data_IF_163048804688
#
_entry.id   IF_163048804688
#
_cell.length_a   1.000
_cell.length_b   1.000
_cell.length_c   1.000
_cell.angle_alpha   90.00
_cell.angle_beta   90.00
_cell.angle_gamma   90.00
#
_symmetry.space_group_name_H-M   'P 1'
#
loop_
_entity.id
_entity.type
_entity.pdbx_description
1 polymer ?
#
# COMPACT_ATOMS: atom_id res chain seq x y z
N UNK A 1 -10.94 -4.51 4.87
CA UNK A 1 -9.68 -4.98 4.39
C UNK A 1 -9.64 -6.49 4.91
N UNK A 2 -10.96 -7.35 5.07
CA UNK A 2 -10.08 -8.75 4.93
C UNK A 2 -10.87 -9.14 3.86
N UNK A 3 -12.06 -8.55 2.99
CA UNK A 3 -12.68 -8.73 1.70
C UNK A 3 -11.56 -8.60 0.62
N UNK A 4 -11.05 -7.06 0.69
CA UNK A 4 -9.76 -6.49 -0.17
C UNK A 4 -8.78 -7.89 -0.37
N UNK A 5 -7.92 -8.22 0.81
CA UNK A 5 -7.23 -9.04 1.05
C UNK A 5 -7.51 -10.64 0.54
N UNK A 6 -8.81 -10.96 0.35
CA UNK A 6 -9.15 -11.89 -0.19
C UNK A 6 -9.66 -11.70 -1.57
N UNK A 7 -9.93 -10.80 -2.41
CA UNK A 7 -10.16 -10.55 -3.44
C UNK A 7 -8.49 -10.76 -4.07
N UNK A 8 -7.39 -9.62 -3.90
CA UNK A 8 -6.07 -10.19 -4.08
C UNK A 8 -5.61 -11.42 -4.27
N UNK A 9 -5.58 -12.31 -2.86
CA UNK A 9 -5.65 -13.33 -2.93
C UNK A 9 -5.79 -14.25 -3.67
N UNK A 10 -7.46 -14.52 -4.05
CA UNK A 10 -8.10 -15.09 -5.05
C UNK A 10 -7.52 -15.01 -6.83
N UNK A 11 -6.85 -13.32 -7.05
CA UNK A 11 -6.66 -12.86 -8.00
C UNK A 11 -4.65 -14.15 -8.23
N UNK A 12 -3.99 -13.66 -7.28
CA UNK A 12 -2.40 -14.76 -7.41
C UNK A 12 -3.17 -16.32 -7.45
N UNK A 13 -3.88 -16.81 -6.98
CA UNK A 13 -4.17 -18.01 -6.40
C UNK A 13 -4.42 -18.60 -7.95
N UNK A 14 -5.57 -17.57 -8.82
CA UNK A 14 -5.77 -18.10 -10.23
C UNK A 14 -4.60 -17.71 -11.55
N UNK A 15 -3.57 -17.18 -11.22
CA UNK A 15 -2.13 -17.17 -11.53
C UNK A 15 -1.41 -18.32 -11.11
N UNK A 16 -1.66 -18.93 -10.04
CA UNK A 16 -0.48 -19.85 -9.83
C UNK A 16 0.69 -19.01 -8.88
N UNK A 17 0.60 -17.37 -8.36
CA UNK A 17 1.59 -16.86 -7.61
C UNK A 17 1.88 -16.95 -6.23
N UNK A 18 1.21 -18.15 -5.90
CA UNK A 18 1.00 -17.87 -4.32
C UNK A 18 2.03 -17.85 -3.54
N UNK A 19 2.76 -18.47 -4.48
CA UNK A 19 4.42 -18.14 -3.50
C UNK A 19 4.88 -17.14 -3.41
N UNK A 20 4.78 -15.63 -3.82
CA UNK A 20 5.19 -14.27 -3.79
C UNK A 20 5.16 -14.38 -2.59
N UNK A 21 4.03 -15.06 -1.35
CA UNK A 21 3.97 -14.80 0.10
C UNK A 21 5.30 -15.43 1.15
N UNK A 22 6.21 -15.97 0.23
CA UNK A 22 7.63 -16.63 0.77
C UNK A 22 8.24 -15.42 -0.19
N UNK A 23 8.27 -14.29 -0.42
CA UNK A 23 9.69 -13.35 -1.65
C UNK A 23 9.32 -12.00 -0.15
N UNK A 24 9.18 -12.18 0.65
CA UNK A 24 9.05 -11.22 1.96
C UNK A 24 9.73 -9.69 1.45
N UNK A 25 10.85 -9.63 0.98
CA UNK A 25 12.54 -8.92 0.50
C UNK A 25 11.56 -8.23 -0.44
N UNK A 26 11.12 -9.77 -2.43
CA UNK A 26 11.00 -8.84 -3.11
C UNK A 26 9.55 -8.34 -3.18
N UNK A 27 8.77 -8.52 -2.91
CA UNK A 27 7.28 -7.89 -2.41
C UNK A 27 7.57 -6.65 -1.75
N UNK A 28 8.98 -6.15 -0.81
CA UNK A 28 9.37 -4.58 -0.49
C UNK A 28 9.80 -4.35 -1.51
N UNK A 29 10.26 -4.77 -2.22
CA UNK A 29 11.12 -4.26 -3.48
C UNK A 29 9.82 -3.44 -4.24
N UNK A 30 8.77 -4.42 -4.75
CA UNK A 30 7.74 -4.26 -5.50
C UNK A 30 6.85 -3.04 -4.99
N UNK A 31 6.20 -3.25 -4.01
CA UNK A 31 5.88 -2.26 -3.14
C UNK A 31 6.95 -0.52 -3.07
N UNK A 32 7.63 -0.60 -3.09
CA UNK A 32 8.80 0.54 -3.06
C UNK A 32 8.54 0.94 -4.47
N UNK A 33 8.53 0.01 -5.72
CA UNK A 33 8.64 0.40 -6.95
C UNK A 33 7.30 0.78 -7.10
N UNK A 34 6.37 0.58 -7.02
CA UNK A 34 4.77 0.90 -6.95
C UNK A 34 4.80 2.47 -6.36
N UNK A 35 5.17 2.45 -5.23
CA UNK A 35 5.49 4.19 -4.65
C UNK A 35 6.11 5.19 -5.21
N UNK A 36 7.43 4.80 -6.34
CA UNK A 36 7.66 5.20 -7.17
C UNK A 36 7.11 5.59 -8.23
N UNK A 37 6.67 4.97 -9.00
CA UNK A 37 5.64 5.11 -9.86
C UNK A 37 4.58 5.80 -9.87
N UNK A 38 3.70 6.04 -8.31
CA UNK A 38 2.71 7.04 -7.56
C UNK A 38 3.42 8.06 -7.86
N UNK A 39 4.97 8.44 -6.68
CA UNK A 39 5.15 9.78 -7.06
C UNK A 39 5.84 10.19 -8.50
N UNK A 40 5.99 9.50 -9.60
CA UNK A 40 5.99 9.75 -11.23
C UNK A 40 4.73 10.51 -11.54
N UNK A 41 3.76 10.63 -11.10
CA UNK A 41 2.39 10.94 -11.37
C UNK A 41 2.61 12.45 -11.14
N UNK A 42 3.18 12.90 -10.20
CA UNK A 42 3.46 14.39 -9.59
C UNK A 42 4.55 14.97 -10.39
N UNK A 43 5.54 14.01 -10.88
CA UNK A 43 7.27 14.82 -11.41
C UNK A 43 6.41 16.30 -12.22
N UNK A 44 7.44 17.35 -12.08
CA UNK A 44 7.32 18.33 -12.72
C UNK A 44 6.46 18.89 -12.98
N UNK A 45 4.98 18.81 -11.98
CA UNK A 45 3.43 19.44 -12.42
C UNK A 45 3.02 20.14 -10.46
N UNK A 46 2.67 21.12 -10.71
CA UNK A 46 1.80 21.29 -9.34
C UNK A 46 0.69 20.48 -9.00
N UNK A 47 0.10 20.09 -7.99
CA UNK A 47 -0.46 19.34 -6.84
C UNK A 47 -1.83 19.34 -8.36
N UNK A 48 -2.42 20.33 -8.61
CA UNK A 48 -3.70 20.76 -9.37
C UNK A 48 -3.93 20.12 -10.60
N UNK A 49 -2.46 20.48 -10.82
CA UNK A 49 -2.12 19.93 -12.82
C UNK A 49 -2.38 18.39 -12.57
N UNK A 50 -1.29 17.55 -11.53
CA UNK A 50 -1.28 16.51 -11.63
C UNK A 50 -2.53 15.48 -11.00
N UNK A 51 -3.38 16.11 -10.45
CA UNK A 51 -4.55 15.55 -10.15
C UNK A 51 -5.76 15.72 -11.33
N UNK A 52 -5.50 16.74 -12.00
CA UNK A 52 -6.22 17.34 -13.16
C UNK A 52 -5.66 16.67 -14.13
N UNK A 53 -4.88 15.95 -14.96
CA UNK A 53 -4.12 15.46 -15.87
C UNK A 53 -4.23 14.14 -15.46
N UNK A 54 -3.57 13.36 -14.88
CA UNK A 54 -2.73 12.24 -14.15
C UNK A 54 -3.77 11.50 -12.93
N UNK A 55 -5.23 11.91 -12.96
CA UNK A 55 -5.92 11.30 -11.90
C UNK A 55 -5.81 9.69 -12.01
N UNK A 56 -6.38 9.15 -13.23
CA UNK A 56 -6.53 7.92 -13.50
C UNK A 56 -5.11 7.04 -13.02
N UNK A 57 -3.82 7.56 -13.69
CA UNK A 57 -2.32 7.05 -13.09
C UNK A 57 -2.72 6.82 -11.57
N UNK A 58 -2.52 8.18 -11.04
CA UNK A 58 -2.38 8.16 -9.49
C UNK A 58 -3.34 6.88 -8.69
N UNK A 59 -4.34 6.84 -9.23
CA UNK A 59 -5.37 5.50 -8.21
C UNK A 59 -4.97 4.16 -8.80
N UNK A 60 -4.45 4.31 -10.16
CA UNK A 60 -3.74 2.75 -10.27
C UNK A 60 -2.59 2.53 -9.70
N UNK A 61 -1.58 3.78 -9.46
CA UNK A 61 -0.44 3.40 -8.74
C UNK A 61 -0.70 2.96 -7.44
N UNK A 62 -1.44 4.00 -6.90
CA UNK A 62 -1.65 3.64 -5.40
C UNK A 62 -3.05 2.84 -5.04
N UNK A 63 -4.02 1.89 -6.04
CA UNK A 63 -3.70 0.85 -5.47
C UNK A 63 -2.75 -0.49 -5.36
N UNK A 64 -2.06 -0.41 -6.32
CA UNK A 64 -0.51 -1.16 -6.94
C UNK A 64 0.20 -1.21 -5.25
N UNK A 65 0.42 -0.06 -5.32
CA UNK A 65 1.18 0.29 -3.61
C UNK A 65 0.25 -0.60 -2.30
N UNK A 66 -1.03 -0.59 -2.64
CA UNK A 66 -2.14 -1.07 -1.55
C UNK A 66 -2.18 -2.80 -1.33
N UNK A 67 -1.59 -3.03 -2.95
CA UNK A 67 -2.08 -4.60 -2.95
C UNK A 67 -0.76 -5.13 -2.73
N UNK A 68 0.35 -4.64 -3.23
CA UNK A 68 1.84 -5.39 -2.29
C UNK A 68 1.94 -5.00 -0.72
N UNK A 69 1.28 -3.94 -0.19
CA UNK A 69 1.14 -3.70 1.38
C UNK A 69 0.35 -4.57 1.72
N UNK A 70 -0.94 -4.98 1.32
CA UNK A 70 -1.28 -6.08 1.72
C UNK A 70 -0.72 -7.60 1.19
N UNK A 71 -0.21 -7.84 0.33
CA UNK A 71 0.70 -8.98 0.26
C UNK A 71 1.71 -8.99 1.32
N UNK A 72 2.51 -8.25 1.49
CA UNK A 72 3.31 -7.87 2.60
C UNK A 72 2.93 -8.34 4.02
N UNK A 73 1.62 -7.44 4.24
CA UNK A 73 1.39 -7.85 5.52
C UNK A 73 0.58 -9.67 5.80
N UNK A 74 -0.10 -10.22 4.99
CA UNK A 74 -0.24 -11.54 4.68
C UNK A 74 1.18 -12.60 4.59
N UNK A 75 2.26 -12.00 3.91
CA UNK A 75 3.87 -12.53 4.02
C UNK A 75 4.00 -12.93 5.31
N UNK A 76 3.67 -11.80 6.00
CA UNK A 76 4.43 -11.49 7.32
C UNK A 76 3.61 -11.63 8.87
N UNK A 77 2.51 -12.73 7.79
CA UNK A 77 1.12 -13.36 8.85
C UNK A 77 0.65 -12.19 9.79
N UNK A 78 -0.05 -11.20 9.45
CA UNK A 78 0.09 -9.81 10.11
C UNK A 78 -1.06 -9.08 10.18
N UNK A 79 -2.27 -9.07 10.70
CA UNK A 79 -3.41 -8.26 10.70
C UNK A 79 -3.62 -6.76 10.37
N UNK A 80 -3.62 -6.47 9.19
CA UNK A 80 -3.58 -5.18 8.66
C UNK A 80 -4.00 -4.03 10.01
N UNK A 81 -5.30 -3.97 10.12
CA UNK A 81 -5.88 -3.32 11.33
C UNK A 81 -5.18 -3.02 12.45
N UNK A 82 -4.96 -4.47 13.20
CA UNK A 82 -4.22 -4.33 14.25
C UNK A 82 -2.56 -3.63 14.44
N UNK A 83 -1.55 -4.01 13.30
CA UNK A 83 -0.92 -3.33 13.21
C UNK A 83 -1.02 -1.61 13.00
N UNK A 84 -1.97 -1.10 11.89
CA UNK A 84 -2.53 0.36 11.97
C UNK A 84 -2.56 1.08 12.82
N UNK A 85 -3.69 0.22 13.90
CA UNK A 85 -3.71 0.75 15.29
C UNK A 85 -2.70 0.86 16.56
N UNK A 86 -1.93 -0.23 15.93
CA UNK A 86 -0.81 -0.08 17.24
C UNK A 86 -0.17 1.07 16.50
N UNK A 87 0.39 1.21 15.48
CA UNK A 87 0.96 2.43 15.04
C UNK A 87 0.39 3.69 15.25
N UNK A 88 -0.79 3.98 14.95
CA UNK A 88 -1.49 4.69 15.23
C UNK A 88 -1.39 5.44 16.86
N UNK A 89 -1.68 4.79 17.74
CA UNK A 89 -1.55 4.68 18.73
C UNK A 89 -0.32 5.52 19.73
N UNK A 90 0.83 5.13 18.94
CA UNK A 90 1.78 5.33 19.12
C UNK A 90 2.50 6.42 18.53
N UNK A 91 1.76 6.88 17.43
CA UNK A 91 1.57 8.02 16.67
C UNK A 91 1.63 9.36 17.58
N UNK A 92 0.35 9.42 18.17
CA UNK A 92 -0.09 9.80 19.22
C UNK A 92 0.73 10.60 20.12
N UNK A 93 1.05 9.75 20.88
CA UNK A 93 2.11 9.91 21.68
C UNK A 93 3.41 10.36 21.31
N UNK A 94 3.82 10.37 20.18
CA UNK A 94 4.59 11.18 19.84
C UNK A 94 4.55 12.68 18.79
N UNK A 95 3.05 12.70 18.48
CA UNK A 95 2.73 13.97 18.39
C UNK A 95 1.32 13.93 18.54
N UNK A 96 1.68 14.61 19.83
CA UNK A 96 0.40 14.76 20.48
C UNK A 96 -1.03 16.50 20.37
N UNK A 97 -1.96 16.08 20.22
CA UNK A 97 -2.62 17.33 19.95
C UNK A 97 -2.15 18.50 20.68
N UNK A 98 -2.06 19.72 19.98
CA UNK A 98 -1.71 20.97 20.73
C UNK A 98 -3.51 21.38 21.20
N UNK A 99 -3.83 20.62 22.78
CA UNK A 99 -5.05 20.83 22.97
C UNK A 99 -5.63 19.76 24.26
N UNK A 100 -5.18 20.01 25.31
CA UNK A 100 -6.31 19.28 26.27
C UNK A 100 -6.19 20.77 27.59
#
# INVERSE_FOLDING_TARGET
MEQLKQTVHQFLLDRGWENQYNMQKDLAISLTLEASELLECFQWKTTEEAIHENREAILEELADVFIYALQMAEAMDANVNSIVEAKLAKNVIKYPTKGS
#
